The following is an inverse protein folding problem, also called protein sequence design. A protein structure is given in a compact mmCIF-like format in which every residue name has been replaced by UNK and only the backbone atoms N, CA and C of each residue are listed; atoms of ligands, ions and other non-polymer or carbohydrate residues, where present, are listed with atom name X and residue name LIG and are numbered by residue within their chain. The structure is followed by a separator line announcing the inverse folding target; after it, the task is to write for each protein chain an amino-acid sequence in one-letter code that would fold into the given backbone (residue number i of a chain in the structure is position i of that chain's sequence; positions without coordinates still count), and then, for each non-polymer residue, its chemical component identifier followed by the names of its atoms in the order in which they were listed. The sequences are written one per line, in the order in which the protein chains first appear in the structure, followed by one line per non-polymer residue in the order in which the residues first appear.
data_IF_688892912316
#
_entry.id   IF_688892912316
#
_cell.length_a   1.000
_cell.length_b   1.000
_cell.length_c   1.000
_cell.angle_alpha   90.00
_cell.angle_beta   90.00
_cell.angle_gamma   90.00
#
_symmetry.space_group_name_H-M   'P 1'
#
loop_
_entity.id
_entity.type
_entity.pdbx_description
1 polymer ?
#
# COMPACT_ATOMS: atom_id res chain seq x y z
N UNK A 1 25.61 -5.65 4.59
CA UNK A 1 23.75 -6.58 4.97
C UNK A 1 23.86 -8.12 4.40
N UNK A 2 22.92 -8.58 5.16
CA UNK A 2 22.39 -10.01 4.86
C UNK A 2 21.49 -10.14 3.81
N UNK A 3 21.55 -11.20 3.68
CA UNK A 3 20.11 -11.69 2.31
C UNK A 3 18.88 -11.54 2.94
N UNK A 4 18.86 -11.66 4.29
CA UNK A 4 17.68 -11.98 5.22
C UNK A 4 16.78 -10.21 5.38
N UNK A 5 18.37 -9.20 5.51
CA UNK A 5 18.12 -7.72 6.00
C UNK A 5 17.43 -7.08 4.81
N UNK A 6 18.02 -8.14 3.78
CA UNK A 6 17.38 -7.09 2.40
C UNK A 6 15.88 -7.75 2.45
N UNK A 7 15.94 -8.93 2.19
CA UNK A 7 14.09 -9.55 1.95
C UNK A 7 12.92 -8.94 3.45
N UNK A 8 13.45 -8.52 4.76
CA UNK A 8 12.80 -7.74 5.57
C UNK A 8 12.32 -6.37 5.16
N UNK A 9 13.38 -5.42 4.59
CA UNK A 9 13.29 -3.95 3.90
C UNK A 9 12.28 -4.08 2.57
N UNK A 10 12.60 -5.63 1.50
CA UNK A 10 11.48 -5.70 1.09
C UNK A 10 9.97 -5.97 1.05
N UNK A 11 10.42 -6.70 2.23
CA UNK A 11 8.65 -6.99 2.96
C UNK A 11 8.17 -5.61 3.52
N UNK A 12 8.72 -4.97 4.50
CA UNK A 12 8.78 -3.95 4.83
C UNK A 12 7.81 -2.49 4.04
N UNK A 13 8.56 -2.75 2.83
CA UNK A 13 8.29 -1.82 1.80
C UNK A 13 6.71 -2.08 1.05
N UNK A 14 7.13 -3.33 0.61
CA UNK A 14 5.71 -4.19 0.26
C UNK A 14 4.93 -3.92 0.97
N UNK A 15 5.10 -3.87 2.54
CA UNK A 15 3.29 -3.67 3.32
C UNK A 15 2.95 -2.38 3.49
N UNK A 16 4.13 -1.15 3.72
CA UNK A 16 3.75 -0.18 3.23
C UNK A 16 3.08 0.54 2.31
N UNK A 17 3.23 -0.32 1.14
CA UNK A 17 3.10 0.35 -0.17
C UNK A 17 1.62 -0.14 -0.38
N UNK A 18 1.18 -1.40 -0.16
CA UNK A 18 0.02 -1.88 0.33
C UNK A 18 -0.63 -1.05 0.85
N UNK A 19 -0.70 -0.76 2.12
CA UNK A 19 -1.77 0.26 2.91
C UNK A 19 -1.59 1.94 2.20
N UNK A 20 -0.49 2.51 2.00
CA UNK A 20 -0.86 3.68 0.45
C UNK A 20 -1.52 3.46 -0.05
N UNK A 21 -1.68 2.22 -0.77
CA UNK A 21 -2.21 2.22 -2.33
C UNK A 21 -3.45 1.77 -1.86
N UNK A 22 -3.80 1.18 -0.68
CA UNK A 22 -5.48 0.77 -0.58
C UNK A 22 -5.86 2.19 0.17
N UNK A 23 -5.33 2.81 0.55
CA UNK A 23 -5.79 4.06 1.51
C UNK A 23 -5.93 5.27 -0.06
N UNK A 24 -5.23 4.79 -0.95
CA UNK A 24 -5.10 6.29 -1.88
C UNK A 24 -6.54 5.66 -2.97
N UNK A 25 -6.79 4.32 -3.04
CA UNK A 25 -7.68 4.13 -3.93
C UNK A 25 -8.68 4.33 -3.22
N UNK A 26 -9.08 3.77 -2.11
CA UNK A 26 -10.26 4.51 -0.65
C UNK A 26 -11.17 6.00 -1.38
N UNK A 27 -9.61 6.66 -0.59
CA UNK A 27 -9.92 8.10 -0.95
C UNK A 27 -10.17 8.60 -2.06
N UNK A 28 -9.91 8.15 -3.40
CA UNK A 28 -10.03 8.92 -4.50
C UNK A 28 -11.23 7.96 -4.79
N UNK A 29 -11.90 6.99 -4.28
CA UNK A 29 -13.26 5.97 -4.30
C UNK A 29 -14.33 6.99 -3.85
N UNK A 30 -14.11 7.52 -2.44
CA UNK A 30 -15.24 8.12 -2.38
C UNK A 30 -14.63 9.85 -2.57
N UNK A 31 -14.04 10.71 -2.71
CA UNK A 31 -14.12 11.64 -3.34
C UNK A 31 -14.37 11.93 -4.84
N UNK A 32 -14.26 10.89 -5.70
CA UNK A 32 -14.72 10.85 -6.86
C UNK A 32 -15.75 10.63 -7.04
N UNK A 33 -16.46 9.17 -6.38
CA UNK A 33 -18.06 8.32 -6.26
C UNK A 33 -18.92 8.39 -5.52
N UNK A 34 -19.22 9.30 -4.63
CA UNK A 34 -19.64 9.31 -3.33
C UNK A 34 -21.10 8.40 -3.37
N UNK A 35 -21.68 7.99 -4.59
CA UNK A 35 -22.89 7.26 -4.35
C UNK A 35 -22.65 5.32 -4.04
N UNK A 36 -23.81 5.08 -3.59
CA UNK A 36 -23.47 3.67 -2.57
C UNK A 36 -23.63 2.67 -3.55
N UNK A 37 -22.54 2.39 -4.04
CA UNK A 37 -22.48 1.41 -4.65
C UNK A 37 -22.94 -0.32 -4.37
N UNK A 38 -24.25 -0.72 -5.14
CA UNK A 38 -25.09 -1.53 -4.77
C UNK A 38 -23.86 -2.93 -4.64
N UNK A 39 -22.77 -2.98 -4.98
CA UNK A 39 -22.10 -4.22 -5.40
C UNK A 39 -20.90 -4.59 -4.13
N UNK A 40 -21.71 -4.35 -3.05
CA UNK A 40 -21.13 -4.00 -1.73
C UNK A 40 -21.01 -5.96 -1.25
N UNK A 41 -21.53 -7.02 -1.95
CA UNK A 41 -20.79 -8.49 -2.44
C UNK A 41 -20.18 -9.14 -2.11
N UNK A 42 -19.66 -9.20 -0.58
CA UNK A 42 -17.87 -9.46 -0.86
C UNK A 42 -17.76 -11.07 -1.09
N UNK A 43 -17.41 -11.30 -2.62
CA UNK A 43 -17.73 -12.57 -3.19
C UNK A 43 -17.60 -11.81 -4.64
N UNK A 44 -18.21 -10.61 -5.14
CA UNK A 44 -18.40 -10.77 -6.48
C UNK A 44 -16.91 -9.86 -7.27
N UNK A 45 -16.27 -10.12 -8.20
CA UNK A 45 -15.37 -9.74 -8.86
C UNK A 45 -15.51 -8.43 -9.04
N UNK A 46 -16.58 -7.90 -9.37
CA UNK A 46 -16.48 -6.59 -9.42
C UNK A 46 -16.76 -5.65 -7.93
N UNK A 47 -16.81 -6.57 -7.03
CA UNK A 47 -16.30 -6.17 -5.42
C UNK A 47 -15.95 -4.78 -5.22
N UNK A 48 -15.67 -3.92 -4.83
CA UNK A 48 -15.12 -2.53 -5.02
C UNK A 48 -13.67 -2.86 -3.54
N UNK A 49 -14.25 -3.53 -2.85
CA UNK A 49 -13.51 -4.15 -1.67
C UNK A 49 -12.24 -5.03 -2.74
N UNK A 50 -13.02 -6.13 -2.95
CA UNK A 50 -11.59 -6.79 -4.15
C UNK A 50 -10.61 -5.74 -4.81
N UNK A 51 -11.41 -5.02 -5.52
CA UNK A 51 -10.67 -4.06 -6.50
C UNK A 51 -9.54 -3.44 -5.86
N UNK A 52 -9.67 -2.99 -4.93
CA UNK A 52 -8.96 -2.29 -3.70
C UNK A 52 -7.88 -3.33 -2.99
N UNK A 53 -7.87 -4.58 -2.56
CA UNK A 53 -7.23 -5.08 -1.84
C UNK A 53 -6.20 -5.68 -3.50
N UNK A 54 -6.83 -5.73 -5.07
CA UNK A 54 -5.86 -6.50 -5.95
C UNK A 54 -4.77 -5.26 -6.42
N UNK A 55 -5.32 -3.60 -6.22
CA UNK A 55 -4.61 -2.77 -6.32
C UNK A 55 -3.47 -2.36 -5.24
N UNK A 56 -4.16 -2.86 -4.14
CA UNK A 56 -3.39 -2.17 -2.89
C UNK A 56 -1.72 -3.75 -3.12
N UNK A 57 -2.28 -4.91 -3.36
CA UNK A 57 -1.33 -6.47 -3.55
C UNK A 57 -0.28 -5.94 -4.73
N UNK A 58 -0.87 -5.04 -5.53
CA UNK A 58 -0.13 -4.91 -7.27
C UNK A 58 1.03 -3.54 -6.27
N UNK A 59 0.57 -2.36 -5.86
CA UNK A 59 1.36 -1.27 -5.23
C UNK A 59 2.13 -2.16 -4.32
N UNK A 60 1.95 -2.78 -3.50
CA UNK A 60 2.65 -3.33 -2.35
C UNK A 60 3.97 -4.16 -3.24
N UNK A 61 3.54 -5.12 -3.90
CA UNK A 61 4.24 -5.89 -4.65
C UNK A 61 5.63 -5.03 -5.38
N UNK A 62 5.20 -4.08 -5.96
CA UNK A 62 6.15 -2.97 -7.10
C UNK A 62 7.12 -2.36 -6.01
N UNK A 63 6.35 -1.76 -4.72
CA UNK A 63 7.12 -1.18 -3.91
C UNK A 63 8.59 -2.07 -3.02
N UNK A 64 7.76 -3.31 -2.65
CA UNK A 64 8.70 -4.48 -2.55
C UNK A 64 9.67 -5.14 -3.09
N UNK A 65 9.14 -5.10 -4.47
CA UNK A 65 10.40 -5.41 -5.41
C UNK A 65 11.69 -4.48 -5.55
N UNK A 66 11.38 -2.89 -5.79
CA UNK A 66 11.75 -2.03 -5.92
C UNK A 66 12.66 -1.73 -4.37
N UNK A 67 12.14 -1.92 -3.42
CA UNK A 67 12.80 -1.88 -2.07
C UNK A 67 14.20 -2.40 -2.37
N UNK A 68 13.34 -4.22 -2.67
CA UNK A 68 14.70 -5.28 -3.36
C UNK A 68 15.97 -4.83 -3.88
N UNK A 69 15.47 -4.43 -5.02
CA UNK A 69 15.99 -3.79 -6.00
C UNK A 69 17.27 -3.23 -5.41
N UNK A 70 16.85 -1.52 -4.25
CA UNK A 70 17.05 -0.76 -4.21
C UNK A 70 18.18 -1.19 -3.11
N UNK A 71 17.86 -1.84 -2.28
CA UNK A 71 18.53 -2.72 -1.08
C UNK A 71 19.80 -3.73 -1.20
N UNK A 72 19.72 -4.36 -2.89
CA UNK A 72 20.85 -4.42 -3.27
C UNK A 72 22.17 -3.43 -3.63
N UNK A 73 22.05 -2.23 -3.96
CA UNK A 73 22.82 -1.32 -4.28
C UNK A 73 23.39 -0.43 -3.26
N UNK A 74 21.97 -0.05 -2.41
CA UNK A 74 22.33 1.06 -1.42
C UNK A 74 21.58 0.66 -0.27
N UNK A 75 21.68 -0.01 0.85
CA UNK A 75 20.96 -0.81 1.50
C UNK A 75 20.43 0.56 2.79
N UNK A 76 21.14 1.27 3.07
CA UNK A 76 21.38 2.23 4.00
C UNK A 76 20.28 2.98 3.71
N UNK A 77 20.20 3.76 2.23
CA UNK A 77 19.39 4.77 1.96
C UNK A 77 17.76 3.94 1.58
N UNK A 78 17.54 2.79 0.97
CA UNK A 78 16.53 1.47 1.30
C UNK A 78 16.07 1.46 2.80
N UNK A 79 17.20 1.06 3.19
CA UNK A 79 16.29 1.64 5.19
C UNK A 79 15.48 2.58 5.58
N UNK A 80 16.06 3.38 5.31
CA UNK A 80 15.59 5.39 5.98
C UNK A 80 14.35 5.45 4.61
N UNK A 81 14.43 4.60 3.55
CA UNK A 81 13.10 4.96 2.88
C UNK A 81 11.44 4.61 3.59
N UNK A 82 12.07 2.62 4.04
CA UNK A 82 11.47 2.45 5.34
C UNK A 82 10.43 3.53 5.87
N UNK A 83 11.46 4.09 6.94
CA UNK A 83 10.91 5.39 7.72
C UNK A 83 9.93 6.08 7.27
N UNK A 84 10.25 6.56 5.96
CA UNK A 84 9.44 7.89 5.75
C UNK A 84 8.16 6.85 4.83
N UNK A 85 8.59 5.47 4.29
CA UNK A 85 7.26 5.48 3.92
C UNK A 85 5.64 5.11 4.92
N UNK A 86 6.53 4.31 6.26
CA UNK A 86 5.82 4.08 7.03
C UNK A 86 5.12 5.04 7.96
N UNK A 87 5.89 6.57 7.67
CA UNK A 87 4.86 8.18 7.87
C UNK A 87 4.00 8.06 7.34
N UNK A 88 4.11 7.82 6.09
CA UNK A 88 3.31 7.72 4.65
C UNK A 88 2.20 7.05 4.71
N UNK A 89 2.42 6.10 5.40
CA UNK A 89 1.30 4.75 5.47
C UNK A 89 0.47 5.22 7.27
N UNK A 90 0.83 5.63 7.85
CA UNK A 90 0.37 6.46 9.17
C UNK A 90 -0.70 7.17 8.39
N UNK A 91 0.14 8.65 7.82
CA UNK A 91 -1.08 9.45 7.58
C UNK A 91 -2.26 9.09 6.45
N UNK A 92 -1.82 8.16 5.50
CA UNK A 92 -2.84 7.75 4.61
C UNK A 92 -3.89 7.28 5.28
N UNK A 93 -3.62 6.56 6.41
CA UNK A 93 -4.67 5.61 7.55
C UNK A 93 -5.08 6.72 8.06
N UNK A 94 -4.54 7.58 8.74
CA UNK A 94 -5.35 9.37 9.06
C UNK A 94 -6.57 9.85 7.80
N UNK A 95 -6.00 9.58 6.98
CA UNK A 95 -6.75 10.63 5.97
C UNK A 95 -8.08 9.66 5.26
N UNK A 96 -8.09 8.52 5.11
CA UNK A 96 -8.35 7.43 4.76
C UNK A 96 -9.59 7.53 6.30
N UNK A 97 -9.40 7.39 7.31
CA UNK A 97 -10.42 6.87 8.67
C UNK A 97 -11.31 8.26 8.79
N UNK A 98 -10.99 9.84 8.33
CA UNK A 98 -11.44 11.08 8.12
C UNK A 98 -12.49 11.10 7.12
N UNK A 99 -12.05 10.78 5.77
CA UNK A 99 -12.71 10.87 5.14
C UNK A 99 -13.82 9.93 4.20
N UNK A 100 -13.39 8.69 4.81
CA UNK A 100 -13.93 7.37 4.64
C UNK A 100 -13.97 6.26 5.62
N UNK A 101 -14.73 6.96 6.59
CA UNK A 101 -15.01 6.23 7.85
C UNK A 101 -15.96 4.54 7.62
#
# INVERSE_FOLDING_TARGET
MTAAERGLIALAMGGVGAVVGYAAVRVVEVCLFPEANPAVLIGAAQSPFAWRCWNALYLGGLAGLGALALARRAPVVAARWVGHGVAAAAVGMMVQATLAP
#
